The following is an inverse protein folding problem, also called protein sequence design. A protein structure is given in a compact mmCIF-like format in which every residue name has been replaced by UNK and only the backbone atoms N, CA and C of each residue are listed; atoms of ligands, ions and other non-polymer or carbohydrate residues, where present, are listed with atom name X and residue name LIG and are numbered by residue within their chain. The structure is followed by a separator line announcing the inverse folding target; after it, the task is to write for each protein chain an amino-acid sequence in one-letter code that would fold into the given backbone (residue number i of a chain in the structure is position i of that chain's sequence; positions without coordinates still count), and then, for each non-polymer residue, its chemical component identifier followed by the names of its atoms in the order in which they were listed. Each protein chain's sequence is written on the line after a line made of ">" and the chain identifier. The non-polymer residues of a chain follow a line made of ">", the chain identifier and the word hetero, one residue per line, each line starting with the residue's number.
data_IF_246269598339
#
_entry.id   IF_246269598339
#
_cell.length_a   1.000
_cell.length_b   1.000
_cell.length_c   1.000
_cell.angle_alpha   90.00
_cell.angle_beta   90.00
_cell.angle_gamma   90.00
#
_symmetry.space_group_name_H-M   'P 1'
#
loop_
_entity.id
_entity.type
_entity.pdbx_description
1 polymer ?
#
# COMPACT_ATOMS: atom_id res chain seq x y z
N UNK A 1 3.69 9.63 29.31
CA UNK A 1 4.06 7.63 29.11
C UNK A 1 2.61 7.11 28.91
N UNK A 2 3.12 6.35 27.81
CA UNK A 2 1.86 5.11 28.18
C UNK A 2 2.36 4.59 29.70
N UNK A 3 1.24 4.01 30.11
CA UNK A 3 1.57 3.53 31.74
C UNK A 3 2.27 2.17 31.37
N UNK A 4 1.90 1.15 30.37
CA UNK A 4 1.96 0.11 30.05
C UNK A 4 3.25 0.15 29.74
N UNK A 5 4.05 0.94 29.25
CA UNK A 5 5.21 1.55 28.09
C UNK A 5 6.38 1.66 29.81
N UNK A 6 5.80 2.44 30.44
CA UNK A 6 6.38 3.46 31.49
C UNK A 6 6.48 2.04 32.76
N UNK A 7 5.74 0.56 32.85
CA UNK A 7 5.81 0.38 33.19
C UNK A 7 6.65 -1.00 32.72
N UNK A 8 7.06 -1.07 31.73
CA UNK A 8 7.89 -1.56 31.36
C UNK A 8 9.41 -1.46 31.30
N UNK A 9 9.56 -0.14 31.20
CA UNK A 9 11.16 0.41 31.76
C UNK A 9 11.74 0.21 32.94
N UNK A 10 10.34 0.01 34.18
CA UNK A 10 10.83 -0.34 35.60
C UNK A 10 11.72 -1.20 35.45
N UNK A 11 11.91 -2.49 34.98
CA UNK A 11 12.52 -3.65 34.97
C UNK A 11 13.77 -3.40 34.36
N UNK A 12 14.39 -2.56 33.47
CA UNK A 12 15.63 -2.20 32.81
C UNK A 12 16.58 -2.29 33.70
N UNK A 13 17.47 -2.63 33.75
CA UNK A 13 19.14 -2.64 34.28
C UNK A 13 20.01 -1.94 33.22
N UNK A 14 20.54 -0.58 33.76
CA UNK A 14 21.11 0.13 32.60
C UNK A 14 22.30 -0.41 31.68
N UNK A 15 22.82 -1.32 32.59
CA UNK A 15 24.06 -2.64 31.79
C UNK A 15 23.72 -3.70 31.63
N UNK A 16 22.96 -4.22 30.87
CA UNK A 16 22.60 -5.90 30.91
C UNK A 16 24.18 -6.75 30.82
N UNK A 17 24.27 -7.39 31.91
CA UNK A 17 25.46 -8.06 31.94
C UNK A 17 24.90 -9.70 31.74
N UNK A 18 23.93 -10.05 31.61
CA UNK A 18 23.41 -11.45 31.48
C UNK A 18 22.21 -11.65 30.39
N UNK A 19 22.26 -12.94 29.80
CA UNK A 19 21.30 -12.87 29.19
C UNK A 19 19.83 -12.90 29.37
N UNK A 20 19.63 -13.04 30.11
CA UNK A 20 18.00 -12.86 31.26
C UNK A 20 17.49 -11.18 31.27
N UNK A 21 19.03 -10.00 31.08
CA UNK A 21 18.87 -9.04 31.40
C UNK A 21 18.55 -8.34 29.84
N UNK A 22 19.18 -9.16 28.81
CA UNK A 22 19.03 -8.41 27.69
C UNK A 22 18.29 -9.10 26.95
N UNK A 23 17.37 -9.77 27.43
CA UNK A 23 15.87 -10.46 27.02
C UNK A 23 15.00 -9.59 27.17
N UNK A 24 14.61 -8.65 28.66
CA UNK A 24 14.21 -7.78 28.87
C UNK A 24 14.16 -6.17 27.73
N UNK A 25 15.37 -6.06 27.19
CA UNK A 25 15.32 -5.36 26.87
C UNK A 25 14.97 -5.57 25.20
N UNK A 26 15.36 -6.96 24.83
CA UNK A 26 14.38 -7.88 23.40
C UNK A 26 13.19 -7.42 23.43
N UNK A 27 12.53 -7.70 24.83
CA UNK A 27 10.61 -7.80 24.83
C UNK A 27 10.24 -6.36 24.65
N UNK A 28 11.18 -5.41 24.82
CA UNK A 28 10.47 -3.98 25.07
C UNK A 28 10.86 -3.49 23.55
N UNK A 29 11.95 -3.76 23.01
CA UNK A 29 12.23 -3.46 21.33
C UNK A 29 10.96 -3.92 20.83
N UNK A 30 10.71 -5.93 20.95
CA UNK A 30 9.56 -6.66 20.40
C UNK A 30 8.33 -5.91 20.49
N UNK A 31 7.89 -5.66 21.42
CA UNK A 31 6.49 -5.10 21.99
C UNK A 31 6.24 -3.59 21.48
N UNK A 32 7.33 -2.85 21.70
CA UNK A 32 7.34 -1.11 21.34
C UNK A 32 7.57 -0.65 20.10
N UNK A 33 8.44 -1.46 19.59
CA UNK A 33 9.45 -1.24 18.69
C UNK A 33 10.54 -0.52 19.12
N UNK A 34 11.59 0.23 17.91
CA UNK A 34 12.65 1.20 18.05
C UNK A 34 12.66 2.73 17.86
N UNK A 35 11.65 2.77 17.83
CA UNK A 35 11.22 4.45 16.96
C UNK A 35 9.57 4.43 17.95
N UNK A 36 9.62 6.00 17.80
CA UNK A 36 8.31 6.05 17.84
C UNK A 36 8.11 7.57 16.86
N UNK A 37 6.71 7.65 16.52
CA UNK A 37 6.11 8.89 15.58
C UNK A 37 6.32 9.90 15.83
N UNK A 38 6.70 11.03 15.89
CA UNK A 38 6.62 11.94 16.31
C UNK A 38 5.74 13.10 15.46
N UNK A 39 5.34 12.93 14.23
CA UNK A 39 4.35 13.37 13.51
C UNK A 39 4.30 12.80 12.33
N UNK A 40 3.11 12.29 11.99
CA UNK A 40 2.43 11.22 11.10
C UNK A 40 1.18 12.20 9.98
N UNK A 41 1.05 11.65 8.68
CA UNK A 41 -0.25 11.51 8.01
C UNK A 41 -0.63 10.62 7.76
N UNK A 42 -2.11 10.70 8.50
CA UNK A 42 -2.75 9.58 8.14
C UNK A 42 -3.94 9.83 6.49
N UNK A 43 -4.32 8.86 6.49
CA UNK A 43 -4.99 9.06 5.10
C UNK A 43 -5.30 7.61 4.21
N UNK A 44 -5.58 7.69 2.92
CA UNK A 44 -5.43 6.12 2.01
C UNK A 44 -4.43 6.34 0.83
N UNK A 45 -3.75 5.44 0.53
CA UNK A 45 -3.25 4.96 -0.90
C UNK A 45 -3.73 3.70 -1.56
N UNK A 46 -3.78 4.28 -2.83
CA UNK A 46 -3.25 3.36 -3.36
C UNK A 46 -2.90 3.07 -4.48
N UNK A 47 -2.26 1.51 -4.16
CA UNK A 47 -0.64 1.26 -5.02
C UNK A 47 -0.93 0.16 -6.18
N UNK A 48 -0.61 0.44 -7.60
CA UNK A 48 -0.84 -0.35 -8.55
C UNK A 48 1.07 -0.54 -8.91
N UNK A 49 0.80 -1.94 -8.98
CA UNK A 49 2.37 -2.90 -8.52
C UNK A 49 1.91 -3.33 -10.15
N UNK A 50 2.89 -2.42 -10.69
CA UNK A 50 2.94 -3.24 -12.92
C UNK A 50 4.24 -4.32 -12.91
N UNK A 51 4.20 -5.39 -12.62
CA UNK A 51 5.37 -5.91 -13.37
C UNK A 51 5.74 -6.16 -15.08
N UNK A 52 6.58 -5.77 -15.46
CA UNK A 52 6.83 -5.47 -16.84
C UNK A 52 7.49 -6.60 -17.34
N UNK A 53 7.46 -7.42 -18.22
CA UNK A 53 8.54 -8.06 -19.20
C UNK A 53 9.93 -7.48 -19.17
N UNK A 54 10.63 -8.50 -18.78
CA UNK A 54 12.00 -8.17 -19.36
C UNK A 54 12.11 -7.54 -21.34
N UNK A 55 11.61 -8.75 -21.98
CA UNK A 55 11.49 -8.41 -23.25
C UNK A 55 10.88 -7.28 -23.42
N UNK A 56 9.68 -6.83 -23.02
CA UNK A 56 9.19 -5.87 -23.28
C UNK A 56 9.92 -4.36 -22.99
N UNK A 57 10.77 -4.70 -22.00
CA UNK A 57 11.91 -3.39 -21.71
C UNK A 57 12.62 -3.13 -22.75
N UNK A 58 13.23 -4.47 -23.59
CA UNK A 58 14.33 -4.11 -24.57
C UNK A 58 13.92 -3.81 -25.83
N UNK A 59 12.56 -3.43 -26.15
CA UNK A 59 11.73 -2.62 -27.42
C UNK A 59 11.44 -1.44 -26.59
N UNK A 60 10.88 -1.02 -25.83
CA UNK A 60 10.76 0.04 -25.17
C UNK A 60 11.46 0.88 -23.74
N UNK A 61 11.57 2.24 -24.47
CA UNK A 61 12.14 2.70 -23.10
C UNK A 61 12.10 2.95 -22.24
N UNK A 62 12.07 3.42 -20.75
CA UNK A 62 11.61 3.89 -19.60
C UNK A 62 10.45 4.66 -19.57
N UNK A 63 10.66 5.80 -20.25
CA UNK A 63 9.46 6.69 -20.57
C UNK A 63 7.92 6.57 -21.03
N UNK A 64 8.19 5.75 -22.41
CA UNK A 64 7.06 4.82 -22.88
C UNK A 64 6.40 3.86 -21.88
N UNK A 65 6.94 3.14 -21.28
CA UNK A 65 6.53 2.57 -20.16
C UNK A 65 5.80 2.70 -19.59
N UNK A 66 6.51 3.97 -18.24
CA UNK A 66 5.76 4.61 -17.57
C UNK A 66 4.31 5.39 -18.38
N UNK A 67 4.74 5.73 -19.01
CA UNK A 67 3.27 6.34 -20.18
C UNK A 67 1.96 5.47 -20.08
N UNK A 68 2.49 4.25 -20.46
CA UNK A 68 1.61 3.17 -20.76
C UNK A 68 1.25 2.68 -19.10
N UNK A 69 2.04 2.62 -18.01
CA UNK A 69 1.73 2.46 -16.65
C UNK A 69 0.52 3.63 -16.19
N UNK A 70 0.68 4.58 -16.48
CA UNK A 70 0.01 5.99 -16.02
C UNK A 70 -1.48 5.88 -16.91
N UNK A 71 -1.21 5.39 -18.04
CA UNK A 71 -2.59 5.32 -19.01
C UNK A 71 -3.75 3.84 -18.18
N UNK A 72 -2.78 2.55 -17.66
CA UNK A 72 -3.00 1.84 -16.85
C UNK A 72 -3.83 1.87 -15.97
N UNK A 73 -2.86 2.62 -15.15
CA UNK A 73 -3.99 3.30 -13.97
C UNK A 73 -4.72 4.29 -13.70
N UNK A 74 -5.35 5.13 -14.88
CA UNK A 74 -6.12 5.99 -14.86
C UNK A 74 -7.27 4.71 -15.12
N UNK A 75 -6.89 4.34 -16.79
CA UNK A 75 -7.76 2.96 -16.91
C UNK A 75 -8.81 2.04 -15.69
N UNK A 76 -7.29 1.29 -14.48
CA UNK A 76 -8.36 0.73 -13.87
C UNK A 76 -8.96 1.55 -12.79
N UNK A 77 -8.94 2.96 -12.39
CA UNK A 77 -9.21 3.52 -11.46
C UNK A 77 -10.37 3.89 -12.37
N UNK A 78 -10.61 4.11 -13.13
CA UNK A 78 -12.22 4.35 -13.42
C UNK A 78 -12.66 3.06 -13.95
N UNK A 79 -12.41 1.49 -14.32
CA UNK A 79 -13.06 0.23 -14.21
C UNK A 79 -13.92 0.45 -12.73
N UNK A 80 -13.28 1.05 -11.52
CA UNK A 80 -13.31 0.52 -10.42
C UNK A 80 -14.35 1.43 -9.59
N UNK A 81 -14.59 2.71 -10.30
CA UNK A 81 -15.26 3.25 -9.96
C UNK A 81 -16.86 3.24 -10.37
N UNK A 82 -17.82 3.37 -9.86
CA UNK A 82 -19.44 3.09 -9.98
C UNK A 82 -20.05 4.58 -11.20
N UNK A 83 -18.91 5.19 -11.29
CA UNK A 83 -19.87 6.01 -12.15
C UNK A 83 -18.99 5.66 -13.60
N UNK A 84 -18.43 4.78 -13.98
CA UNK A 84 -17.41 4.21 -14.70
C UNK A 84 -18.35 4.55 -16.26
N UNK A 85 -18.71 5.04 -17.41
CA UNK A 85 -19.29 4.71 -18.03
C UNK A 85 -18.44 4.79 -19.47
N UNK A 86 -19.17 3.69 -19.81
CA UNK A 86 -17.62 3.17 -21.27
C UNK A 86 -17.84 4.13 -22.55
N UNK A 87 -18.52 4.92 -22.36
CA UNK A 87 -18.48 6.29 -23.54
C UNK A 87 -17.58 7.11 -22.96
N UNK A 88 -16.72 7.10 -22.07
CA UNK A 88 -15.53 8.61 -21.61
C UNK A 88 -14.96 7.57 -22.82
N UNK A 89 -14.13 8.31 -24.06
CA UNK A 89 -12.65 8.05 -24.26
C UNK A 89 -11.94 7.91 -23.39
N UNK A 90 -11.51 6.90 -22.09
CA UNK A 90 -10.09 7.19 -21.98
C UNK A 90 -9.73 6.26 -22.62
N UNK A 91 -7.98 6.95 -22.57
CA UNK A 91 -6.92 6.09 -23.13
C UNK A 91 -6.70 5.31 -22.64
N UNK A 92 -6.50 4.09 -23.51
CA UNK A 92 -6.54 2.60 -22.97
C UNK A 92 -4.76 1.98 -23.50
N UNK A 93 -4.68 0.93 -22.41
CA UNK A 93 -3.00 0.57 -22.80
C UNK A 93 -3.19 -0.51 -24.47
N UNK A 94 -1.85 -0.47 -24.75
CA UNK A 94 -1.57 -1.04 -25.87
C UNK A 94 -1.76 -2.78 -25.16
N UNK A 95 -2.34 -3.42 -26.25
CA UNK A 95 -2.89 -4.67 -26.43
C UNK A 95 -1.65 -5.74 -26.12
N UNK A 96 -0.30 -4.81 -26.51
CA UNK A 96 1.02 -5.44 -26.40
C UNK A 96 1.78 -5.03 -24.53
N UNK A 97 1.47 -3.71 -24.27
CA UNK A 97 1.40 -3.45 -23.01
C UNK A 97 1.10 -5.08 -22.01
N UNK A 98 -0.89 -4.78 -22.40
CA UNK A 98 -1.36 -5.48 -21.94
C UNK A 98 -1.03 -7.35 -21.48
N UNK A 99 -0.72 -8.03 -22.87
CA UNK A 99 0.27 -9.33 -22.61
C UNK A 99 1.30 -9.21 -22.16
N UNK A 100 2.40 -8.09 -22.17
CA UNK A 100 3.72 -8.29 -21.51
C UNK A 100 3.73 -7.56 -19.92
N UNK A 101 2.46 -7.22 -19.25
CA UNK A 101 2.48 -6.71 -17.83
C UNK A 101 0.95 -7.85 -16.85
N UNK A 102 1.86 -7.79 -15.87
CA UNK A 102 0.63 -8.18 -14.40
C UNK A 102 0.70 -6.53 -13.97
N UNK A 103 -0.96 -6.79 -13.45
CA UNK A 103 -1.12 -5.58 -12.20
C UNK A 103 -1.82 -6.11 -11.06
N UNK A 104 -1.01 -5.58 -10.48
CA UNK A 104 -1.88 -5.84 -9.01
C UNK A 104 -2.02 -4.51 -8.44
N UNK A 105 -3.48 -4.51 -7.64
CA UNK A 105 -3.80 -3.24 -6.89
C UNK A 105 -3.92 -2.84 -5.86
N UNK A 106 -2.97 -2.78 -4.65
CA UNK A 106 -3.50 -2.55 -3.07
C UNK A 106 -4.02 -1.46 -3.01
N UNK A 107 -5.54 -1.31 -1.98
CA UNK A 107 -5.31 -0.59 -1.24
C UNK A 107 -5.42 -0.68 0.34
N UNK A 108 -5.38 0.77 0.99
CA UNK A 108 -4.82 1.24 2.51
C UNK A 108 -5.55 2.02 2.21
N UNK A 109 -6.77 2.12 3.30
CA UNK A 109 -6.88 1.12 4.34
C UNK A 109 -7.91 -0.13 2.75
N UNK A 110 -7.32 -1.30 3.50
CA UNK A 110 -8.19 -2.63 2.71
C UNK A 110 -8.93 -2.76 2.40
N UNK A 111 -9.86 -3.06 1.42
CA UNK A 111 -11.11 -3.35 0.36
C UNK A 111 -11.24 -4.45 0.38
N UNK A 112 -12.61 -5.32 0.85
CA UNK A 112 -12.68 -6.51 0.59
C UNK A 112 -13.41 -6.55 -0.46
N UNK A 113 -12.51 -7.33 -1.75
CA UNK A 113 -13.23 -7.58 -2.84
C UNK A 113 -14.38 -8.80 -2.92
N UNK A 114 -15.57 -8.94 -3.77
CA UNK A 114 -16.41 -9.79 -4.24
C UNK A 114 -16.06 -9.80 -5.85
N UNK A 115 -17.46 -10.41 -6.73
CA UNK A 115 -17.31 -10.39 -8.26
C UNK A 115 -18.35 -9.13 -8.62
N UNK A 116 -19.17 -9.02 -6.96
CA UNK A 116 -20.32 -7.93 -7.58
C UNK A 116 -19.62 -6.57 -6.95
N UNK A 117 -18.37 -6.67 -6.03
CA UNK A 117 -18.16 -4.85 -5.97
C UNK A 117 -17.26 -4.70 -6.88
N UNK A 118 -16.35 -5.49 -7.40
CA UNK A 118 -15.30 -5.19 -8.48
C UNK A 118 -14.88 -3.72 -8.99
N UNK A 119 -15.73 -3.28 -9.54
CA UNK A 119 -16.52 -2.46 -10.26
C UNK A 119 -17.04 -0.79 -9.03
N UNK A 120 -16.73 -0.81 -8.02
CA UNK A 120 -17.19 0.12 -7.54
C UNK A 120 -15.63 0.12 -6.21
N UNK A 121 -14.94 -0.74 -6.42
CA UNK A 121 -13.73 -0.82 -5.36
C UNK A 121 -12.98 0.49 -4.96
N UNK A 122 -12.84 1.27 -5.89
CA UNK A 122 -12.65 3.05 -5.70
C UNK A 122 -13.52 3.44 -4.95
N UNK A 123 -14.58 3.47 -5.45
CA UNK A 123 -15.78 4.66 -4.20
C UNK A 123 -15.45 3.75 -2.75
N UNK A 124 -15.87 2.49 -2.44
CA UNK A 124 -15.83 1.57 -1.31
C UNK A 124 -14.24 2.35 -0.47
N UNK A 125 -13.47 2.12 -1.55
CA UNK A 125 -12.21 2.61 -0.67
C UNK A 125 -11.95 4.00 -0.51
N UNK A 126 -12.36 4.97 -1.45
CA UNK A 126 -12.75 6.42 -1.26
C UNK A 126 -13.56 6.65 0.49
N UNK A 127 -14.50 5.99 0.72
CA UNK A 127 -15.28 6.13 1.75
C UNK A 127 -14.49 5.51 3.16
N UNK A 128 -14.10 4.41 2.97
CA UNK A 128 -13.02 3.89 4.13
C UNK A 128 -11.77 4.55 4.34
N UNK A 129 -11.06 5.11 3.20
CA UNK A 129 -9.80 6.23 3.33
C UNK A 129 -10.10 7.00 4.18
N UNK A 130 -11.65 7.93 4.27
CA UNK A 130 -11.98 9.25 4.94
C UNK A 130 -12.36 8.70 6.21
N UNK A 131 -13.29 7.47 6.46
CA UNK A 131 -13.82 7.23 8.03
C UNK A 131 -12.71 6.17 8.67
N UNK A 132 -11.92 5.17 8.02
CA UNK A 132 -10.89 4.63 8.72
C UNK A 132 -9.37 4.69 7.95
N UNK A 133 -8.61 5.78 8.39
CA UNK A 133 -7.16 6.04 7.71
C UNK A 133 -6.54 5.72 8.42
N UNK A 134 -5.40 5.02 7.76
CA UNK A 134 -3.99 4.03 7.65
C UNK A 134 -2.94 5.18 7.90
N UNK A 135 -1.95 4.64 8.76
CA UNK A 135 -0.62 5.13 8.41
C UNK A 135 0.45 4.11 7.07
#
# INVERSE_FOLDING_TARGET
>A
FDPIFSRSLSNLVANPTTDTQQMYYNQIISTFGTHYISSIVIGGVVEMFTQVSSKYQEYYNKKSIEKQMSIGFEYQQAQMSASYNRSFQISVTTEEFKKNTEIEVKFSPSVMTTPTTKHKQWDIWLDRASSTPVV
#
